data_IF_745632068753
#
_entry.id   IF_745632068753
#
_cell.length_a   1.000
_cell.length_b   1.000
_cell.length_c   1.000
_cell.angle_alpha   90.00
_cell.angle_beta   90.00
_cell.angle_gamma   90.00
#
_symmetry.space_group_name_H-M   'P 1'
#
loop_
_entity.id
_entity.type
_entity.pdbx_description
1 polymer ?
#
# COMPACT_ATOMS: atom_id res chain seq x y z
N UNK A 1 -9.88 10.66 -21.74
CA UNK A 1 -8.65 10.10 -21.57
C UNK A 1 -9.25 9.44 -19.70
N UNK A 2 -8.53 8.17 -19.36
CA UNK A 2 -8.57 7.15 -18.25
C UNK A 2 -6.82 6.81 -17.94
N UNK A 3 -7.10 6.39 -16.88
CA UNK A 3 -5.89 5.66 -15.89
C UNK A 3 -6.09 5.06 -14.77
N UNK A 4 -4.87 4.45 -14.44
CA UNK A 4 -5.41 3.58 -12.99
C UNK A 4 -5.34 4.34 -11.92
N UNK A 5 -5.97 3.82 -10.80
CA UNK A 5 -6.27 4.51 -9.70
C UNK A 5 -5.23 4.40 -8.22
N UNK A 6 -4.27 2.94 -8.72
CA UNK A 6 -3.83 2.75 -7.51
C UNK A 6 -3.28 1.09 -8.17
N UNK A 7 -2.42 1.03 -7.24
CA UNK A 7 -1.89 -0.35 -7.09
C UNK A 7 -3.12 -1.60 -7.26
N UNK A 8 -4.03 -2.25 -6.89
CA UNK A 8 -4.97 -3.06 -6.93
C UNK A 8 -4.26 -3.98 -5.78
N UNK A 9 -5.45 -4.81 -5.29
CA UNK A 9 -5.48 -5.74 -4.74
C UNK A 9 -4.56 -7.14 -5.13
N UNK A 10 -4.20 -7.58 -4.76
CA UNK A 10 -3.41 -9.09 -4.70
C UNK A 10 -4.48 -10.19 -4.13
N UNK A 11 -4.42 -9.69 -2.84
CA UNK A 11 -4.87 -10.72 -1.63
C UNK A 11 -6.54 -10.68 -1.32
N UNK A 12 -7.45 -10.93 -0.67
CA UNK A 12 -8.59 -11.04 -0.05
C UNK A 12 -7.96 -9.82 1.08
N UNK A 13 -8.82 -9.12 1.74
CA UNK A 13 -8.70 -8.64 3.56
C UNK A 13 -8.91 -9.75 4.47
N UNK A 14 -9.24 -10.98 4.23
CA UNK A 14 -9.41 -12.07 5.54
C UNK A 14 -8.12 -12.57 4.90
N UNK A 15 -7.38 -12.54 3.79
CA UNK A 15 -6.09 -13.82 3.48
C UNK A 15 -4.80 -12.46 4.10
N UNK A 16 -5.22 -10.98 3.79
CA UNK A 16 -4.32 -10.24 4.75
C UNK A 16 -3.90 -10.20 6.19
N UNK A 17 -5.01 -10.28 6.41
CA UNK A 17 -5.43 -10.77 8.13
C UNK A 17 -4.83 -12.16 8.54
N UNK A 18 -5.28 -12.66 7.99
CA UNK A 18 -3.99 -14.38 8.35
C UNK A 18 -3.02 -14.47 7.96
N UNK A 19 -1.99 -13.46 7.10
CA UNK A 19 -0.66 -13.73 6.66
C UNK A 19 -0.38 -12.61 7.29
N UNK A 20 -0.77 -11.29 8.23
CA UNK A 20 0.37 -10.31 8.37
C UNK A 20 -0.53 -9.81 9.74
N UNK A 21 0.87 -10.03 10.43
CA UNK A 21 0.72 -9.61 11.94
C UNK A 21 0.51 -7.91 12.38
N UNK A 22 -0.69 -7.36 12.28
CA UNK A 22 -0.50 -5.88 12.72
C UNK A 22 0.25 -5.34 13.63
N UNK A 23 0.28 -5.75 14.24
CA UNK A 23 1.45 -5.34 15.28
C UNK A 23 3.12 -5.29 15.08
N UNK A 24 3.37 -6.37 14.28
CA UNK A 24 4.68 -6.53 13.75
C UNK A 24 4.67 -5.60 12.23
N UNK A 25 3.81 -5.00 11.71
CA UNK A 25 3.87 -4.25 10.44
C UNK A 25 3.51 -2.87 11.27
N UNK A 26 3.29 -2.26 12.55
CA UNK A 26 3.04 -0.70 13.12
C UNK A 26 4.72 -0.91 13.17
N UNK A 27 5.62 -1.35 13.88
CA UNK A 27 6.76 -2.03 14.45
C UNK A 27 7.95 -1.44 12.75
N UNK A 28 7.43 -2.42 12.07
CA UNK A 28 8.15 -2.05 10.66
C UNK A 28 7.90 -0.62 10.26
N UNK A 29 6.83 -0.16 9.89
CA UNK A 29 6.95 1.28 9.17
C UNK A 29 7.20 2.28 10.02
N UNK A 30 7.01 1.94 11.68
CA UNK A 30 7.87 2.90 12.20
C UNK A 30 8.93 2.98 12.30
N UNK A 31 9.84 2.07 12.30
CA UNK A 31 11.40 1.52 11.94
C UNK A 31 11.47 2.49 10.65
N UNK A 32 10.74 2.50 9.58
CA UNK A 32 11.18 2.89 8.43
C UNK A 32 10.59 4.41 8.19
N UNK A 33 10.73 5.28 9.40
CA UNK A 33 10.25 6.66 9.78
C UNK A 33 8.50 6.88 9.36
N UNK A 34 7.92 6.14 9.29
CA UNK A 34 6.18 6.35 8.37
C UNK A 34 5.74 5.82 10.42
N UNK A 35 4.91 7.32 10.75
CA UNK A 35 4.14 7.42 11.86
C UNK A 35 2.93 6.60 11.51
N UNK A 36 2.42 5.46 12.33
CA UNK A 36 1.14 4.64 12.29
C UNK A 36 0.35 4.96 13.41
N UNK A 37 -1.12 5.47 12.79
CA UNK A 37 -2.23 5.29 14.33
C UNK A 37 -2.95 4.41 13.16
N UNK A 38 -3.62 3.48 14.04
CA UNK A 38 -4.60 2.47 13.81
C UNK A 38 -5.76 2.50 15.02
N UNK A 39 -6.96 2.03 14.55
CA UNK A 39 -8.07 1.90 15.44
C UNK A 39 -7.88 0.52 15.98
N UNK A 40 -7.34 -0.34 15.22
CA UNK A 40 -7.38 -1.89 15.20
C UNK A 40 -6.35 -2.16 14.57
N UNK A 41 -5.39 -3.55 15.33
CA UNK A 41 -4.09 -4.00 14.40
C UNK A 41 -4.97 -5.15 13.07
N UNK A 42 -6.30 -5.72 13.91
CA UNK A 42 -6.46 -6.38 12.29
C UNK A 42 -6.87 -5.28 11.57
N UNK A 43 -7.25 -4.08 11.49
CA UNK A 43 -7.49 -2.93 10.20
C UNK A 43 -6.68 -2.84 9.80
N UNK A 44 -5.39 -2.67 10.17
CA UNK A 44 -3.88 -2.28 9.99
C UNK A 44 -3.19 -3.35 9.07
N UNK A 45 -3.57 -4.75 9.36
CA UNK A 45 -3.09 -5.86 8.64
C UNK A 45 -3.69 -6.14 6.85
N UNK A 46 -5.07 -5.45 7.07
CA UNK A 46 -5.76 -5.28 6.20
C UNK A 46 -4.92 -4.74 4.90
N UNK A 47 -4.43 -3.84 5.55
CA UNK A 47 -3.67 -2.47 4.24
C UNK A 47 -1.84 -3.09 4.27
N UNK A 48 -1.79 -4.43 4.50
CA UNK A 48 -0.15 -4.09 4.47
C UNK A 48 0.48 -4.39 3.30
N UNK A 49 1.55 -3.50 3.10
CA UNK A 49 1.82 -3.45 1.23
C UNK A 49 1.70 -5.07 0.51
N UNK A 50 1.80 -6.14 1.71
CA UNK A 50 2.03 -7.74 0.27
C UNK A 50 0.50 -7.71 0.24
N UNK A 51 -0.84 -7.12 0.35
CA UNK A 51 -2.23 -7.53 0.09
C UNK A 51 -1.94 -6.33 -1.33
N UNK A 52 -1.45 -5.71 -1.76
CA UNK A 52 -1.11 -4.78 -3.19
C UNK A 52 -0.49 -5.43 -4.29
N UNK A 53 -0.40 -5.02 -5.37
CA UNK A 53 0.57 -4.90 -6.43
C UNK A 53 1.94 -4.07 -5.86
N UNK A 54 2.74 -3.83 -6.85
CA UNK A 54 4.17 -3.41 -6.60
C UNK A 54 3.59 -1.89 -7.72
N UNK A 55 3.55 -0.80 -6.67
CA UNK A 55 2.59 0.22 -7.66
C UNK A 55 4.02 0.66 -8.92
N UNK A 56 4.84 0.53 -8.62
CA UNK A 56 5.64 0.49 -9.74
C UNK A 56 5.34 0.02 -10.88
N UNK A 57 5.42 -1.35 -10.78
CA UNK A 57 4.69 -2.34 -12.02
C UNK A 57 3.57 -1.67 -12.80
N UNK A 58 2.38 -1.33 -11.91
CA UNK A 58 1.11 -0.69 -12.49
C UNK A 58 1.91 0.62 -13.18
N UNK A 59 2.84 1.62 -12.95
CA UNK A 59 3.28 3.38 -13.33
C UNK A 59 3.86 2.79 -14.47
N UNK A 60 4.77 1.77 -14.56
CA UNK A 60 5.64 1.23 -15.42
C UNK A 60 5.12 1.21 -16.93
N UNK A 61 4.04 -0.06 -16.51
CA UNK A 61 3.28 -0.62 -17.73
C UNK A 61 2.16 0.84 -18.12
N UNK A 62 1.64 1.71 -17.66
CA UNK A 62 1.16 2.61 -18.12
C UNK A 62 1.92 3.74 -19.06
N UNK A 63 2.96 4.31 -18.53
CA UNK A 63 3.82 4.58 -19.27
C UNK A 63 4.35 4.27 -20.20
N UNK A 64 4.77 3.01 -20.21
CA UNK A 64 5.14 2.05 -21.36
C UNK A 64 4.00 1.71 -22.61
N UNK A 65 2.84 2.03 -22.11
CA UNK A 65 1.39 2.35 -23.06
C UNK A 65 1.34 3.65 -23.67
N UNK A 66 2.20 4.38 -22.90
CA UNK A 66 1.90 6.03 -23.53
C UNK A 66 0.48 6.42 -22.64
N UNK A 67 0.20 6.14 -22.13
CA UNK A 67 -1.40 6.44 -21.33
C UNK A 67 -0.92 7.21 -20.54
N UNK A 68 0.16 7.69 -19.17
CA UNK A 68 0.70 8.18 -18.22
C UNK A 68 2.09 8.28 -18.53
N UNK A 69 2.04 9.78 -18.11
CA UNK A 69 3.65 10.66 -17.73
C UNK A 69 3.88 10.50 -16.36
N UNK A 70 4.80 9.91 -15.97
CA UNK A 70 5.74 9.88 -14.84
C UNK A 70 5.66 11.49 -14.04
N UNK A 71 5.39 12.18 -13.24
CA UNK A 71 5.59 13.37 -12.95
C UNK A 71 6.73 13.90 -11.28
N UNK A 72 6.27 12.90 -10.41
CA UNK A 72 6.73 12.99 -9.16
C UNK A 72 6.15 11.53 -8.59
N UNK A 73 6.79 10.77 -7.28
CA UNK A 73 6.89 9.38 -6.72
C UNK A 73 7.20 10.84 -4.99
N UNK A 74 5.82 9.98 -3.83
CA UNK A 74 5.80 10.64 -2.86
C UNK A 74 5.67 9.27 -2.13
N UNK A 75 6.80 9.73 -1.03
CA UNK A 75 7.12 8.89 0.46
C UNK A 75 6.19 9.39 1.43
N UNK A 76 5.45 8.41 2.28
CA UNK A 76 4.27 8.37 3.23
C UNK A 76 5.42 8.85 3.92
N UNK A 77 4.98 9.63 5.43
CA UNK A 77 5.80 9.71 6.29
C UNK A 77 4.78 9.84 7.53
N UNK A 78 3.37 9.33 7.59
CA UNK A 78 2.56 8.71 8.40
C UNK A 78 1.35 8.02 7.77
N UNK A 79 0.81 6.98 8.52
CA UNK A 79 -0.92 6.40 8.16
C UNK A 79 -1.78 6.66 9.08
N UNK A 80 -2.77 7.07 8.98
CA UNK A 80 -3.69 6.75 10.16
C UNK A 80 -4.75 6.38 9.64
N UNK A 81 -5.52 5.59 10.21
CA UNK A 81 -6.07 4.55 9.63
C UNK A 81 -7.63 4.44 11.19
N UNK A 82 -8.60 4.86 10.38
CA UNK A 82 -9.54 4.12 11.17
C UNK A 82 -10.65 2.71 10.87
#
# INVERSE_FOLDING_TARGET
SSTAHGAGRTMSRAQAKREVRGDELQKNMEKNGIYVHAVTMAGLAEEAGKAYKDIEIVVDSLEAAGITRRVVALKPIGNVKG
#
